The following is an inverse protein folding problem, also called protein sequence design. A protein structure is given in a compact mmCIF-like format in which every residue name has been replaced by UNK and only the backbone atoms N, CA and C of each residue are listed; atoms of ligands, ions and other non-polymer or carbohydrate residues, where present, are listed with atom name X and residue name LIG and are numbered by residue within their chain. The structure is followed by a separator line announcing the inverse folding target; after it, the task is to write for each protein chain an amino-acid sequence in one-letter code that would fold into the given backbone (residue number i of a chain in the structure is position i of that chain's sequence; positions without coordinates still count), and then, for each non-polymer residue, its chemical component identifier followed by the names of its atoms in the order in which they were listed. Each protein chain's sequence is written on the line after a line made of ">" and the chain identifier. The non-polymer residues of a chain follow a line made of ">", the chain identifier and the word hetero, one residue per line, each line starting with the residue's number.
data_IF_984321643396
#
_entry.id   IF_984321643396
#
_cell.length_a   1.000
_cell.length_b   1.000
_cell.length_c   1.000
_cell.angle_alpha   90.00
_cell.angle_beta   90.00
_cell.angle_gamma   90.00
#
_symmetry.space_group_name_H-M   'P 1'
#
loop_
_entity.id
_entity.type
_entity.pdbx_description
1 polymer ?
#
# COMPACT_ATOMS: atom_id res chain seq x y z
N UNK A 1 -2.16 -7.90 -4.52
CA UNK A 1 -1.24 -6.81 -4.33
C UNK A 1 -2.04 -5.70 -3.24
N UNK A 2 -3.31 -5.52 -4.10
CA UNK A 2 -4.18 -4.33 -3.08
C UNK A 2 -4.84 -4.76 -2.15
N UNK A 3 -5.29 -6.62 -2.12
CA UNK A 3 -5.73 -6.59 -0.36
C UNK A 3 -4.90 -6.59 0.29
N UNK A 4 -3.59 -6.65 0.15
CA UNK A 4 -2.37 -6.62 1.57
C UNK A 4 -2.07 -4.95 1.33
N UNK A 5 -1.88 -4.64 0.71
CA UNK A 5 -1.69 -3.04 1.19
C UNK A 5 -3.00 -2.46 2.08
N UNK A 6 -4.30 -3.09 1.29
CA UNK A 6 -5.52 -2.36 2.17
C UNK A 6 -5.26 -3.10 3.76
N UNK A 7 -4.91 -4.08 3.72
CA UNK A 7 -4.28 -5.03 5.59
C UNK A 7 -3.53 -4.75 5.81
N UNK A 8 -2.30 -3.81 5.68
CA UNK A 8 -1.03 -3.09 6.24
C UNK A 8 -1.83 -2.10 6.21
N UNK A 9 -2.87 -0.89 5.65
CA UNK A 9 -3.18 0.26 6.37
C UNK A 9 -4.20 -0.08 8.22
N UNK A 10 -4.86 -1.65 7.26
CA UNK A 10 -5.87 -1.26 8.06
C UNK A 10 -5.25 -1.92 9.57
N UNK A 11 -4.18 -2.71 10.02
CA UNK A 11 -3.41 -3.18 11.12
C UNK A 11 -2.44 -2.19 11.45
N UNK A 12 -1.77 -0.89 11.16
CA UNK A 12 -1.84 0.17 11.14
C UNK A 12 -2.48 1.16 11.82
N UNK A 13 -3.44 0.99 11.80
CA UNK A 13 -4.80 1.72 12.39
C UNK A 13 -5.24 2.91 11.45
N UNK A 14 -5.18 2.61 10.44
CA UNK A 14 -5.95 3.60 9.65
C UNK A 14 -7.55 2.84 9.15
N UNK A 15 -8.09 3.85 9.38
CA UNK A 15 -9.48 3.42 8.77
C UNK A 15 -9.80 3.42 7.26
N UNK A 16 -10.96 2.92 6.80
CA UNK A 16 -11.19 2.79 5.51
C UNK A 16 -11.33 4.10 4.97
N UNK A 17 -10.99 4.84 3.75
CA UNK A 17 -10.87 5.82 3.24
C UNK A 17 -12.49 6.25 2.90
N UNK A 18 -13.38 5.38 2.94
CA UNK A 18 -14.64 6.12 2.94
C UNK A 18 -15.00 6.78 4.44
N UNK A 19 -14.84 6.35 5.52
CA UNK A 19 -14.82 6.47 6.84
C UNK A 19 -13.88 7.22 7.52
N UNK A 20 -13.12 8.04 6.63
CA UNK A 20 -11.68 9.07 7.49
C UNK A 20 -12.16 9.90 6.97
N UNK A 21 -12.28 10.95 8.11
CA UNK A 21 -12.74 11.91 8.19
C UNK A 21 -11.80 12.66 8.91
N UNK A 22 -10.61 13.25 7.82
CA UNK A 22 -9.33 13.91 8.23
C UNK A 22 -9.10 15.09 6.93
N UNK A 23 -10.45 15.73 6.10
CA UNK A 23 -10.68 17.10 5.39
C UNK A 23 -9.55 16.81 4.77
N UNK A 24 -8.92 15.52 4.22
CA UNK A 24 -7.71 15.95 3.37
C UNK A 24 -8.22 14.98 1.73
N UNK A 25 -9.90 14.46 2.07
CA UNK A 25 -10.12 13.70 0.74
C UNK A 25 -10.04 12.46 -0.57
N UNK A 26 -9.01 11.81 0.68
CA UNK A 26 -8.26 10.72 0.10
C UNK A 26 -9.25 9.76 0.16
N UNK A 27 -9.13 9.30 -1.41
CA UNK A 27 -10.06 8.13 -1.73
C UNK A 27 -9.32 6.94 -2.02
N UNK A 28 -7.65 6.39 -1.85
CA UNK A 28 -7.26 5.13 -1.97
C UNK A 28 -5.64 5.68 -2.14
N UNK A 29 -5.30 4.46 -2.53
CA UNK A 29 -3.71 4.89 -2.92
C UNK A 29 -3.24 3.81 -4.43
N UNK A 30 -4.06 4.71 -5.52
CA UNK A 30 -3.51 3.81 -6.57
C UNK A 30 -1.95 3.66 -6.74
N UNK A 31 -1.97 2.46 -7.52
CA UNK A 31 -0.33 2.15 -8.12
C UNK A 31 -0.08 3.25 -8.98
N UNK A 32 1.35 3.50 -9.34
CA UNK A 32 2.07 4.19 -10.53
C UNK A 32 2.69 2.97 -10.80
N UNK A 33 2.97 2.38 -10.33
CA UNK A 33 4.04 1.53 -10.78
C UNK A 33 4.41 -0.02 -10.36
N UNK A 34 4.76 -0.72 -10.48
CA UNK A 34 5.04 -2.10 -9.90
C UNK A 34 5.75 -3.48 -10.35
N UNK A 35 6.81 -3.54 -10.02
CA UNK A 35 7.77 -4.63 -10.39
C UNK A 35 7.28 -5.80 -9.53
N UNK A 36 7.49 -7.03 -9.47
CA UNK A 36 7.23 -8.37 -9.83
C UNK A 36 7.86 -9.47 -9.59
N UNK A 37 8.76 -10.02 -8.63
CA UNK A 37 10.07 -10.62 -8.98
C UNK A 37 9.66 -12.23 -8.20
N UNK A 38 9.37 -13.52 -9.56
CA UNK A 38 9.14 -14.57 -8.78
C UNK A 38 10.49 -14.99 -8.70
N UNK A 39 10.34 -15.81 -7.62
CA UNK A 39 11.61 -16.85 -7.04
C UNK A 39 11.34 -17.93 -7.26
N UNK A 40 10.48 -18.82 -6.28
CA UNK A 40 9.47 -19.83 -6.70
C UNK A 40 8.81 -20.31 -7.22
N UNK A 41 7.58 -21.22 -6.94
CA UNK A 41 6.20 -21.52 -7.40
C UNK A 41 5.88 -22.03 -6.02
N UNK A 42 4.38 -21.25 -6.03
CA UNK A 42 3.54 -21.86 -4.90
C UNK A 42 2.72 -23.07 -4.99
N UNK A 43 2.46 -23.58 -4.10
CA UNK A 43 1.61 -25.47 -4.69
C UNK A 43 0.44 -24.92 -3.74
N UNK A 44 -0.57 -25.66 -4.67
CA UNK A 44 -1.69 -25.88 -4.00
C UNK A 44 -1.63 -26.23 -2.39
N UNK A 45 -2.12 -25.63 -1.32
CA UNK A 45 -2.02 -26.21 0.27
C UNK A 45 -0.92 -25.65 1.11
N UNK A 46 -0.15 -24.58 0.28
CA UNK A 46 0.68 -24.40 1.14
C UNK A 46 0.56 -23.47 1.91
N UNK A 47 1.19 -23.39 3.17
CA UNK A 47 1.12 -22.03 4.30
C UNK A 47 1.81 -21.23 3.38
N UNK A 48 0.90 -19.95 3.28
CA UNK A 48 2.15 -18.81 2.87
C UNK A 48 2.12 -17.42 3.98
N UNK A 49 3.02 -16.89 3.61
CA UNK A 49 2.94 -15.44 4.59
C UNK A 49 3.15 -14.52 3.82
N UNK A 50 2.40 -13.56 3.73
CA UNK A 50 2.74 -11.56 3.17
C UNK A 50 2.99 -10.93 4.51
N UNK A 51 4.48 -10.71 3.62
CA UNK A 51 4.71 -9.48 4.67
C UNK A 51 4.63 -8.33 3.98
N UNK A 52 4.34 -6.86 4.68
CA UNK A 52 3.74 -5.74 3.51
C UNK A 52 5.04 -4.38 4.46
N UNK A 53 5.44 -4.02 4.13
CA UNK A 53 6.42 -2.89 4.54
C UNK A 53 6.38 -1.58 3.62
N UNK A 54 6.23 -0.32 4.34
CA UNK A 54 6.97 0.62 3.52
C UNK A 54 8.09 1.38 3.73
N UNK A 55 9.32 0.66 2.48
CA UNK A 55 10.78 0.93 3.04
C UNK A 55 11.49 2.63 2.83
N UNK A 56 10.08 2.84 1.97
CA UNK A 56 10.21 4.39 1.67
C UNK A 56 9.09 5.56 0.99
N UNK A 57 9.16 6.46 1.84
CA UNK A 57 8.53 7.92 1.74
C UNK A 57 8.77 9.04 1.14
N UNK A 58 8.12 9.35 0.07
CA UNK A 58 8.27 10.40 -1.12
C UNK A 58 7.32 11.63 -0.71
N UNK A 59 7.94 12.95 -1.19
CA UNK A 59 6.80 13.87 -1.02
C UNK A 59 5.17 13.39 -1.28
N UNK A 60 5.44 12.92 -2.62
CA UNK A 60 3.32 12.72 -3.23
C UNK A 60 3.54 11.44 -3.49
N UNK A 61 4.22 10.29 -3.17
CA UNK A 61 4.30 9.06 -3.24
C UNK A 61 4.99 8.32 -2.26
N UNK A 62 4.57 6.71 -1.76
CA UNK A 62 5.46 6.11 -1.19
C UNK A 62 5.28 4.69 -2.09
N UNK A 63 6.79 3.72 -1.45
CA UNK A 63 7.11 2.43 -1.66
C UNK A 63 6.99 1.57 -0.92
N UNK A 64 5.95 0.68 -1.08
CA UNK A 64 5.42 -0.52 -0.25
C UNK A 64 6.01 -1.68 -1.18
N UNK A 65 6.52 -2.44 -0.53
CA UNK A 65 7.15 -4.19 -0.82
C UNK A 65 6.18 -5.18 0.12
N UNK A 66 5.93 -5.83 -0.83
CA UNK A 66 5.00 -7.54 -0.47
C UNK A 66 6.39 -8.15 -0.59
N UNK A 67 6.69 -9.63 0.48
CA UNK A 67 7.00 -10.46 0.40
C UNK A 67 6.21 -11.42 0.58
N UNK A 68 5.88 -12.93 -0.56
CA UNK A 68 5.77 -13.64 0.19
C UNK A 68 6.29 -14.94 0.31
N UNK A 69 5.98 -15.78 1.40
CA UNK A 69 7.29 -16.74 1.71
C UNK A 69 6.39 -17.64 2.25
N UNK A 70 7.17 -18.52 2.02
CA UNK A 70 6.44 -20.23 2.55
C UNK A 70 7.50 -21.15 3.24
N UNK A 71 7.23 -21.34 4.65
CA UNK A 71 8.29 -21.87 5.56
C UNK A 71 9.57 -21.29 5.39
N UNK A 72 9.68 -19.86 5.40
CA UNK A 72 10.61 -19.12 5.60
C UNK A 72 11.50 -18.37 4.51
N UNK A 73 10.92 -19.24 3.36
CA UNK A 73 11.33 -19.21 2.13
C UNK A 73 10.72 -18.21 0.99
N UNK A 74 11.35 -17.58 0.38
CA UNK A 74 10.41 -16.54 -0.12
C UNK A 74 9.98 -17.18 -1.31
N UNK A 75 8.75 -16.73 -1.72
CA UNK A 75 8.08 -17.23 -3.32
C UNK A 75 8.13 -15.83 -4.47
N UNK A 76 7.57 -14.80 -3.55
CA UNK A 76 7.69 -13.62 -4.87
C UNK A 76 8.33 -12.72 -3.55
N UNK A 77 8.41 -11.13 -4.47
CA UNK A 77 8.48 -10.11 -4.37
C UNK A 77 8.36 -9.57 -4.77
N UNK A 78 7.29 -8.28 -4.03
CA UNK A 78 6.56 -7.43 -5.21
C UNK A 78 7.08 -5.80 -4.77
N UNK A 79 7.22 -4.72 -5.51
CA UNK A 79 7.65 -3.39 -4.98
C UNK A 79 6.47 -2.95 -5.94
N UNK A 80 5.72 -1.89 -5.39
CA UNK A 80 5.00 -1.18 -5.10
C UNK A 80 5.54 0.32 -5.29
N UNK A 81 4.76 1.06 -6.19
CA UNK A 81 5.16 2.53 -5.85
C UNK A 81 3.70 3.16 -6.53
N UNK A 82 3.08 3.57 -5.12
CA UNK A 82 1.21 4.26 -4.58
C UNK A 82 1.55 5.75 -4.83
N UNK A 83 0.46 6.25 -4.47
CA UNK A 83 0.25 7.64 -4.50
C UNK A 83 -0.72 8.28 -3.47
N UNK A 84 -1.17 8.91 -2.28
CA UNK A 84 -2.09 9.47 -1.83
C UNK A 84 -3.33 10.24 -2.67
N UNK A 85 -4.30 9.58 -2.90
CA UNK A 85 -5.46 9.69 -4.06
C UNK A 85 -6.67 10.94 -4.20
N UNK A 86 -6.78 11.66 -4.04
CA UNK A 86 -8.14 12.38 -4.37
C UNK A 86 -9.01 12.87 -5.57
N UNK A 87 -9.83 13.29 -5.35
CA UNK A 87 -10.93 13.79 -6.63
C UNK A 87 -10.08 15.22 -6.73
N UNK A 88 -9.63 15.18 -7.92
CA UNK A 88 -9.22 16.66 -8.58
C UNK A 88 -10.21 17.74 -8.47
N UNK A 89 -9.75 19.01 -7.70
CA UNK A 89 -10.64 20.06 -7.54
C UNK A 89 -11.57 20.51 -8.55
N UNK A 90 -11.06 20.58 -9.83
CA UNK A 90 -11.31 21.34 -11.00
C UNK A 90 -12.21 20.06 -11.97
N UNK A 91 -11.83 19.12 -12.25
CA UNK A 91 -12.68 17.87 -12.66
C UNK A 91 -12.63 16.66 -12.10
N UNK A 92 -13.67 16.06 -11.68
CA UNK A 92 -14.48 15.07 -10.56
C UNK A 92 -13.80 13.62 -10.83
N UNK A 93 -13.41 13.48 -12.55
CA UNK A 93 -13.35 12.46 -13.38
C UNK A 93 -11.85 11.82 -13.64
N UNK A 94 -11.19 13.17 -12.41
CA UNK A 94 -9.78 12.42 -12.54
C UNK A 94 -9.05 12.86 -11.16
N UNK A 95 -7.70 12.02 -10.62
CA UNK A 95 -7.63 11.79 -9.67
C UNK A 95 -6.11 13.27 -9.50
N UNK A 96 -6.13 13.39 -7.95
CA UNK A 96 -4.71 14.41 -7.65
C UNK A 96 -4.04 13.57 -6.81
N UNK A 97 -2.78 12.98 -6.87
CA UNK A 97 -1.97 12.45 -6.16
C UNK A 97 -1.64 13.55 -5.36
N UNK A 98 -1.53 13.26 -3.88
CA UNK A 98 -1.19 14.20 -2.86
C UNK A 98 -0.11 13.58 -2.11
N UNK A 99 0.29 15.47 -0.80
CA UNK A 99 1.80 14.34 0.02
C UNK A 99 0.52 13.41 1.47
N UNK A 100 1.97 12.20 1.40
CA UNK A 100 1.48 11.35 2.74
C UNK A 100 0.81 12.44 3.78
N UNK A 101 -0.32 11.81 4.35
CA UNK A 101 -1.20 12.78 5.27
C UNK A 101 -0.24 12.65 6.80
N UNK A 102 0.20 12.99 7.59
CA UNK A 102 0.63 13.20 8.95
C UNK A 102 0.35 12.48 9.30
N UNK A 103 -0.92 12.06 10.04
CA UNK A 103 -1.50 11.10 11.09
C UNK A 103 -1.39 9.60 10.21
N UNK A 104 -1.59 8.98 8.70
CA UNK A 104 -1.25 8.20 8.13
C UNK A 104 0.90 7.94 8.48
N UNK A 105 0.92 8.72 8.09
CA UNK A 105 2.67 8.36 7.93
C UNK A 105 3.52 8.12 9.70
N UNK A 106 2.53 8.51 10.39
CA UNK A 106 2.87 8.61 12.07
C UNK A 106 2.64 7.18 11.99
N UNK A 107 1.54 6.88 11.69
CA UNK A 107 0.99 5.65 12.33
C UNK A 107 1.59 4.22 11.41
N UNK A 108 2.23 4.48 10.37
CA UNK A 108 2.40 3.49 9.73
C UNK A 108 4.24 3.64 9.97
N UNK A 109 5.29 4.58 10.20
CA UNK A 109 6.56 4.75 11.01
C UNK A 109 6.33 3.94 12.43
N UNK A 110 4.81 4.10 13.12
CA UNK A 110 5.09 3.35 14.71
C UNK A 110 5.24 1.72 14.44
N UNK A 111 4.77 1.23 13.49
CA UNK A 111 4.53 -0.39 12.97
C UNK A 111 6.19 -1.14 12.88
#
# INVERSE_FOLDING_TARGET
>A
MDAASLHYFAAAGVPPWHRRNAGDGIIGTPIVDVQVRFVAPATYGDRIVVESTIPEWRTRSFVMQHVIRRDGAVLVEGREVRVFARKHPDDPARIQAVPAPADIRARCDGT
#
